data_IF_932090851310
#
_entry.id   IF_932090851310
#
_cell.length_a   1.000
_cell.length_b   1.000
_cell.length_c   1.000
_cell.angle_alpha   90.00
_cell.angle_beta   90.00
_cell.angle_gamma   90.00
#
_symmetry.space_group_name_H-M   'P 1'
#
loop_
_entity.id
_entity.type
_entity.pdbx_description
1 polymer ?
#
# COMPACT_ATOMS: atom_id res chain seq x y z
N UNK A 1 -5.97 -2.93 15.90
CA UNK A 1 -5.12 -3.51 15.49
C UNK A 1 -5.56 -3.66 13.55
N UNK A 2 -4.47 -3.49 12.94
CA UNK A 2 -4.15 -3.55 11.45
C UNK A 2 -4.94 -4.96 11.36
N UNK A 3 -5.41 -5.08 10.17
CA UNK A 3 -5.41 -6.68 9.73
C UNK A 3 -4.72 -7.31 8.88
N UNK A 4 -4.01 -6.68 7.97
CA UNK A 4 -3.40 -6.87 6.92
C UNK A 4 -1.95 -7.44 7.34
N UNK A 5 -1.37 -7.73 6.27
CA UNK A 5 -0.31 -8.49 6.97
C UNK A 5 0.81 -6.94 7.36
N UNK A 6 1.56 -7.48 8.39
CA UNK A 6 2.42 -6.07 8.52
C UNK A 6 3.79 -5.80 7.86
N UNK A 7 4.03 -4.60 7.52
CA UNK A 7 5.40 -4.17 6.77
C UNK A 7 6.50 -3.96 7.37
N UNK A 8 7.65 -3.94 6.60
CA UNK A 8 7.69 -3.72 5.02
C UNK A 8 7.38 -4.93 4.19
N UNK A 9 7.03 -5.02 3.48
CA UNK A 9 6.65 -5.34 2.47
C UNK A 9 7.88 -5.39 1.46
N UNK A 10 8.39 -6.55 0.24
CA UNK A 10 9.51 -6.23 -0.83
C UNK A 10 8.18 -6.91 -2.04
N UNK A 11 9.09 -6.30 -3.20
CA UNK A 11 9.07 -7.39 -4.68
C UNK A 11 9.93 -7.90 -4.97
N UNK A 12 9.79 -8.71 -6.07
CA UNK A 12 10.96 -9.46 -6.37
C UNK A 12 10.53 -9.96 -7.97
N UNK A 13 10.99 -10.35 -8.87
CA UNK A 13 10.56 -11.02 -10.18
C UNK A 13 11.08 -12.67 -9.64
N UNK A 14 10.35 -13.33 -10.53
CA UNK A 14 10.39 -15.07 -10.41
C UNK A 14 11.00 -15.36 -11.60
N UNK A 15 11.46 -16.63 -11.78
CA UNK A 15 11.87 -17.10 -12.88
C UNK A 15 10.76 -17.20 -14.25
N UNK A 16 9.69 -17.06 -13.58
CA UNK A 16 8.67 -17.32 -14.96
C UNK A 16 8.28 -15.95 -15.38
N UNK A 17 9.06 -14.65 -14.75
CA UNK A 17 8.30 -13.57 -15.17
C UNK A 17 7.82 -13.28 -14.34
N UNK A 18 6.89 -13.67 -13.36
CA UNK A 18 5.33 -13.04 -12.58
C UNK A 18 6.64 -12.16 -11.30
N UNK A 19 5.73 -11.26 -10.98
CA UNK A 19 6.26 -10.43 -10.03
C UNK A 19 5.47 -11.28 -8.48
N UNK A 20 6.15 -10.91 -7.51
CA UNK A 20 5.86 -10.91 -6.28
C UNK A 20 6.02 -10.23 -5.19
N UNK A 21 4.26 -9.91 -4.30
CA UNK A 21 4.97 -9.16 -3.43
C UNK A 21 4.94 -10.21 -1.66
N UNK A 22 5.98 -10.19 -0.96
CA UNK A 22 5.94 -10.75 0.35
C UNK A 22 6.53 -9.71 1.29
N UNK A 23 5.87 -10.39 2.76
CA UNK A 23 6.08 -9.76 3.74
C UNK A 23 8.19 -9.91 3.91
N UNK A 24 9.13 -8.49 4.30
CA UNK A 24 10.24 -8.84 4.58
C UNK A 24 11.23 -9.40 5.09
N UNK A 25 9.93 -10.19 6.25
CA UNK A 25 10.27 -10.96 6.80
C UNK A 25 10.21 -12.67 7.02
N UNK A 26 9.67 -12.70 5.49
CA UNK A 26 9.03 -13.98 5.28
C UNK A 26 7.59 -14.37 5.93
N UNK A 27 7.32 -15.46 5.42
CA UNK A 27 5.90 -15.66 5.30
C UNK A 27 5.29 -16.04 3.93
N UNK A 28 3.91 -16.02 4.20
CA UNK A 28 3.12 -16.37 2.59
C UNK A 28 3.15 -15.20 2.12
N UNK A 29 3.17 -15.15 0.48
CA UNK A 29 3.00 -14.40 -1.01
C UNK A 29 1.84 -13.69 -0.14
N UNK A 30 2.44 -12.31 -0.34
CA UNK A 30 0.77 -11.52 -0.27
C UNK A 30 0.17 -10.92 -1.24
N UNK A 31 0.79 -10.77 -2.77
CA UNK A 31 0.19 -10.61 -4.29
C UNK A 31 1.32 -11.29 -4.72
N UNK A 32 0.34 -11.33 -6.19
CA UNK A 32 1.46 -12.23 -7.47
C UNK A 32 1.08 -11.15 -8.84
N UNK A 33 1.87 -10.67 -9.35
CA UNK A 33 1.37 -9.76 -11.02
C UNK A 33 1.88 -10.88 -11.50
N UNK A 34 1.14 -11.34 -12.88
CA UNK A 34 1.21 -12.24 -13.58
C UNK A 34 1.56 -12.00 -14.83
N UNK A 35 2.22 -12.14 -15.65
CA UNK A 35 2.04 -11.48 -16.86
C UNK A 35 1.20 -11.92 -18.19
N UNK A 36 0.56 -11.17 -18.81
CA UNK A 36 0.33 -11.80 -19.71
C UNK A 36 1.22 -11.54 -21.46
N UNK A 37 2.01 -10.79 -21.19
CA UNK A 37 2.76 -10.51 -22.23
C UNK A 37 4.35 -10.18 -21.92
N UNK A 38 5.57 -11.16 -21.98
CA UNK A 38 6.31 -11.41 -21.41
C UNK A 38 7.27 -10.29 -21.28
N UNK A 39 6.94 -8.96 -22.08
CA UNK A 39 7.65 -8.13 -22.92
C UNK A 39 7.14 -6.44 -21.83
N UNK A 40 5.68 -7.02 -21.09
CA UNK A 40 5.11 -6.46 -20.51
C UNK A 40 5.83 -5.78 -19.15
N UNK A 41 5.65 -4.91 -18.83
CA UNK A 41 6.71 -4.28 -17.70
C UNK A 41 5.67 -3.49 -16.24
N UNK A 42 3.81 -4.01 -16.55
CA UNK A 42 3.28 -3.54 -15.97
C UNK A 42 3.13 -4.33 -14.80
N UNK A 43 3.41 -5.25 -14.51
CA UNK A 43 3.52 -6.22 -13.90
C UNK A 43 4.55 -6.35 -12.50
N UNK A 44 5.21 -5.75 -12.88
CA UNK A 44 6.53 -5.09 -11.99
C UNK A 44 5.90 -4.21 -11.36
N UNK A 45 5.69 -2.82 -12.12
CA UNK A 45 5.21 -1.74 -11.65
C UNK A 45 3.98 -1.90 -10.41
N UNK A 46 3.10 -3.26 -10.80
CA UNK A 46 2.25 -3.16 -10.14
C UNK A 46 2.57 -3.64 -8.57
N UNK A 47 3.64 -4.94 -8.59
CA UNK A 47 4.18 -5.32 -7.24
C UNK A 47 4.87 -4.12 -6.83
N UNK A 48 5.35 -3.16 -7.41
CA UNK A 48 6.35 -2.13 -6.29
C UNK A 48 5.53 -1.14 -5.84
N UNK A 49 4.38 -0.82 -6.27
CA UNK A 49 3.36 0.04 -5.83
C UNK A 49 2.49 -0.88 -4.57
N UNK A 50 2.05 -2.31 -4.86
CA UNK A 50 1.97 -3.03 -3.83
C UNK A 50 2.72 -3.20 -3.14
N UNK A 51 4.16 -3.34 -3.14
CA UNK A 51 5.02 -3.72 -2.23
C UNK A 51 6.01 -2.17 -0.97
N UNK A 52 4.84 -1.53 -1.83
CA UNK A 52 5.22 0.32 -1.05
C UNK A 52 3.60 0.61 -0.33
N UNK A 53 2.81 -0.11 -0.41
CA UNK A 53 1.34 0.18 0.22
C UNK A 53 1.42 0.19 1.62
N UNK A 54 2.18 -0.44 2.73
CA UNK A 54 2.02 0.22 3.91
C UNK A 54 2.77 1.19 4.35
N UNK A 55 4.07 1.67 3.45
CA UNK A 55 4.51 2.93 3.68
C UNK A 55 3.68 4.08 3.31
N UNK A 56 3.02 3.48 1.89
CA UNK A 56 1.89 4.18 2.15
C UNK A 56 0.63 5.35 2.98
N UNK A 57 0.28 3.96 3.40
CA UNK A 57 -0.48 3.64 4.54
C UNK A 57 0.09 4.26 5.66
N UNK A 58 1.12 4.40 6.40
CA UNK A 58 1.63 4.81 7.69
C UNK A 58 1.59 6.86 6.88
N UNK A 59 2.22 6.71 5.75
CA UNK A 59 2.91 8.38 5.69
C UNK A 59 1.30 8.84 5.62
N UNK A 60 0.50 8.44 5.04
CA UNK A 60 -0.88 9.13 5.31
C UNK A 60 -2.09 9.26 5.77
N UNK A 61 -1.68 8.34 7.29
CA UNK A 61 -1.45 8.67 8.53
C UNK A 61 -0.79 9.44 9.29
N UNK A 62 0.08 10.12 9.18
CA UNK A 62 0.81 10.67 9.87
C UNK A 62 0.37 12.25 9.08
N UNK A 63 0.47 11.98 7.86
CA UNK A 63 -0.09 13.34 7.47
C UNK A 63 -1.14 13.76 7.58
N UNK A 64 -2.09 12.89 8.05
CA UNK A 64 -3.82 13.31 8.26
C UNK A 64 -3.79 13.62 9.53
N UNK A 65 -3.15 13.50 10.68
CA UNK A 65 -2.96 13.51 12.31
C UNK A 65 -2.78 14.99 11.96
N UNK A 66 -1.32 15.65 11.29
CA UNK A 66 -0.49 17.03 11.28
C UNK A 66 -1.16 17.71 10.93
N UNK A 67 -2.43 17.64 9.44
CA UNK A 67 -3.35 18.22 8.55
C UNK A 67 -4.58 18.57 10.03
N UNK A 68 -5.01 17.58 10.26
CA UNK A 68 -6.24 17.70 11.89
C UNK A 68 -5.70 18.41 13.12
N UNK A 69 -4.52 18.34 13.09
CA UNK A 69 -3.82 19.40 14.51
C UNK A 69 -4.09 20.57 13.65
N UNK A 70 -3.64 21.08 12.76
CA UNK A 70 -3.86 22.32 11.84
C UNK A 70 -5.37 22.91 12.47
N UNK A 71 -6.23 22.52 11.88
CA UNK A 71 -7.54 22.46 12.24
C UNK A 71 -7.81 23.56 11.88
N UNK A 72 -7.51 23.66 9.95
CA UNK A 72 -7.98 24.70 9.17
C UNK A 72 -9.27 24.19 8.33
N UNK A 73 -10.43 25.05 8.43
CA UNK A 73 -11.29 25.14 7.68
C UNK A 73 -11.52 24.19 6.32
N UNK A 74 -10.00 25.20 5.55
CA UNK A 74 -9.59 24.49 4.19
C UNK A 74 -9.23 23.24 3.96
N UNK A 75 -8.59 22.93 5.37
CA UNK A 75 -7.99 21.21 5.33
C UNK A 75 -9.21 20.06 5.28
N UNK A 76 -10.32 20.34 6.12
CA UNK A 76 -10.89 19.55 6.54
C UNK A 76 -11.69 18.70 5.75
N UNK A 77 -11.87 18.80 4.88
CA UNK A 77 -12.43 18.17 3.59
C UNK A 77 -11.33 17.24 3.45
N UNK A 78 -10.04 17.43 3.19
CA UNK A 78 -9.50 17.12 2.66
C UNK A 78 -8.32 15.49 3.72
N UNK A 79 -8.64 16.05 5.08
CA UNK A 79 -8.46 15.30 6.09
C UNK A 79 -9.90 14.13 6.22
N UNK A 80 -10.44 15.01 6.23
CA UNK A 80 -12.27 13.86 6.45
C UNK A 80 -11.57 12.75 5.18
N UNK A 81 -11.58 12.91 3.77
CA UNK A 81 -11.36 12.10 2.70
C UNK A 81 -9.85 11.35 3.30
N UNK A 82 -9.13 11.46 3.75
CA UNK A 82 -7.70 10.62 4.28
C UNK A 82 -8.44 9.71 4.94
N UNK A 83 -9.00 10.41 6.30
CA UNK A 83 -9.46 9.20 7.16
C UNK A 83 -10.48 8.32 6.25
N UNK A 84 -11.42 8.86 5.71
CA UNK A 84 -12.20 7.17 4.72
C UNK A 84 -10.80 6.24 4.38
N UNK A 85 -10.13 6.89 3.47
CA UNK A 85 -9.25 5.82 2.48
C UNK A 85 -8.14 5.43 3.45
N UNK A 86 -8.22 5.59 4.80
CA UNK A 86 -7.28 4.98 5.95
C UNK A 86 -8.02 4.08 6.38
N UNK A 87 -9.45 4.49 6.90
CA UNK A 87 -10.61 3.02 7.25
C UNK A 87 -9.95 2.14 5.98
N UNK A 88 -10.91 2.18 4.94
CA UNK A 88 -10.85 1.51 3.62
C UNK A 88 -9.45 0.84 3.64
N UNK A 89 -8.39 1.04 3.48
CA UNK A 89 -7.34 0.32 3.54
C UNK A 89 -7.37 -0.69 4.64
N UNK A 90 -7.68 -0.38 5.67
CA UNK A 90 -7.39 -1.34 6.95
C UNK A 90 -9.02 -2.08 7.00
N UNK A 91 -9.90 -1.90 6.11
CA UNK A 91 -11.29 -2.88 6.41
C UNK A 91 -12.19 -2.06 7.52
N UNK A 92 -11.86 -0.89 7.85
CA UNK A 92 -12.87 -0.60 9.30
C UNK A 92 -14.01 0.21 8.68
N UNK A 93 -14.08 0.37 7.22
CA UNK A 93 -15.25 0.67 6.56
C UNK A 93 -16.93 -0.12 6.86
#
# INVERSE_FOLDING_TARGET
>A
MSKFTPGPWKWFETENGDARVNPQNGGLVIAQCSVRDPFDTEQSANARLIATAPDLLAMLAEAHDIIDAIGQPETAEVAARMRAVIAKAKGEE
#
